data_IF_683855754696
#
_entry.id   IF_683855754696
#
_cell.length_a   1.000
_cell.length_b   1.000
_cell.length_c   1.000
_cell.angle_alpha   90.00
_cell.angle_beta   90.00
_cell.angle_gamma   90.00
#
_symmetry.space_group_name_H-M   'P 1'
#
loop_
_entity.id
_entity.type
_entity.pdbx_description
1 polymer ?
#
# COMPACT_ATOMS: atom_id res chain seq x y z
N UNK A 1 -2.81 -8.26 -31.01
CA UNK A 1 -4.42 -7.83 -30.35
C UNK A 1 -4.80 -8.68 -29.11
N UNK A 2 -4.30 -9.98 -28.87
CA UNK A 2 -4.30 -10.55 -27.22
C UNK A 2 -3.58 -10.28 -26.19
N UNK A 3 -2.14 -9.79 -26.83
CA UNK A 3 -1.46 -9.09 -25.78
C UNK A 3 -2.00 -7.97 -24.70
N UNK A 4 -2.45 -7.00 -25.47
CA UNK A 4 -2.94 -5.55 -24.14
C UNK A 4 -4.10 -6.30 -23.26
N UNK A 5 -5.41 -6.99 -23.87
CA UNK A 5 -6.19 -7.49 -23.02
C UNK A 5 -5.74 -8.24 -22.17
N UNK A 6 -4.31 -8.55 -21.94
CA UNK A 6 -3.81 -9.39 -20.50
C UNK A 6 -3.18 -8.55 -19.73
N UNK A 7 -2.37 -7.60 -20.34
CA UNK A 7 -1.70 -6.47 -19.53
C UNK A 7 -2.45 -5.44 -18.98
N UNK A 8 -3.88 -5.36 -19.86
CA UNK A 8 -4.85 -4.33 -18.62
C UNK A 8 -5.67 -5.41 -17.72
N UNK A 9 -6.30 -6.81 -18.02
CA UNK A 9 -6.67 -7.42 -17.00
C UNK A 9 -5.41 -7.38 -15.61
N UNK A 10 -4.10 -7.74 -15.94
CA UNK A 10 -3.01 -8.02 -14.86
C UNK A 10 -3.27 -6.41 -13.92
N UNK A 11 -3.19 -5.26 -14.43
CA UNK A 11 -3.04 -4.13 -14.02
C UNK A 11 -4.52 -3.57 -13.15
N UNK A 12 -5.31 -3.89 -13.99
CA UNK A 12 -6.97 -3.74 -13.06
C UNK A 12 -7.00 -4.66 -11.90
N UNK A 13 -6.45 -5.86 -12.13
CA UNK A 13 -6.39 -7.33 -11.18
C UNK A 13 -5.63 -6.73 -9.77
N UNK A 14 -4.67 -6.04 -9.96
CA UNK A 14 -3.59 -5.24 -9.22
C UNK A 14 -4.20 -3.87 -8.42
N UNK A 15 -5.31 -3.24 -9.08
CA UNK A 15 -5.70 -2.53 -8.62
C UNK A 15 -6.81 -2.19 -7.69
N UNK A 16 -7.43 -3.74 -8.08
CA UNK A 16 -8.58 -4.50 -7.24
C UNK A 16 -7.99 -4.60 -6.15
N UNK A 17 -7.38 -5.49 -6.53
CA UNK A 17 -6.74 -6.23 -4.74
C UNK A 17 -6.24 -5.27 -4.02
N UNK A 18 -5.23 -4.42 -4.17
CA UNK A 18 -4.74 -3.37 -3.48
C UNK A 18 -5.94 -2.38 -2.88
N UNK A 19 -6.98 -1.71 -3.77
CA UNK A 19 -8.25 -1.14 -3.98
C UNK A 19 -9.00 -1.69 -2.81
N UNK A 20 -9.11 -2.98 -2.61
CA UNK A 20 -10.12 -3.58 -1.74
C UNK A 20 -9.78 -3.95 -0.40
N UNK A 21 -7.75 -4.28 -0.48
CA UNK A 21 -7.42 -4.10 0.43
C UNK A 21 -7.16 -2.76 1.57
N UNK A 22 -6.90 -1.90 0.97
CA UNK A 22 -6.78 -0.37 1.45
C UNK A 22 -8.31 -0.08 2.30
N UNK A 23 -9.29 -0.12 0.95
CA UNK A 23 -10.90 0.25 1.08
C UNK A 23 -11.11 -0.38 2.54
N UNK A 24 -11.25 -1.54 2.36
CA UNK A 24 -11.68 -2.55 3.77
C UNK A 24 -11.03 -1.99 5.09
N UNK A 25 -9.85 -2.05 4.99
CA UNK A 25 -8.98 -1.72 6.05
C UNK A 25 -9.42 -0.20 6.68
N UNK A 26 -9.40 0.68 5.71
CA UNK A 26 -9.95 2.20 6.27
C UNK A 26 -11.11 2.78 6.73
N UNK A 27 -11.94 1.64 5.80
CA UNK A 27 -13.13 1.53 6.41
C UNK A 27 -13.58 1.44 7.68
N UNK A 28 -13.07 0.13 8.25
CA UNK A 28 -13.33 -0.28 9.61
C UNK A 28 -12.60 0.36 10.48
N UNK A 29 -11.81 1.41 10.21
CA UNK A 29 -11.14 2.25 10.92
C UNK A 29 -11.75 3.62 11.41
N UNK A 30 -12.45 3.65 9.88
CA UNK A 30 -13.28 5.27 10.28
C UNK A 30 -14.95 4.69 11.00
N UNK A 31 -15.58 3.82 10.79
CA UNK A 31 -16.85 3.59 11.21
C UNK A 31 -16.68 3.16 12.18
N UNK A 32 -15.95 2.26 13.03
CA UNK A 32 -15.47 1.12 14.23
C UNK A 32 -14.76 2.20 15.25
N UNK A 33 -14.12 3.34 14.87
CA UNK A 33 -13.13 3.64 15.85
C UNK A 33 -12.16 2.81 15.96
N UNK A 34 -11.63 3.05 17.15
CA UNK A 34 -10.36 2.61 18.01
C UNK A 34 -10.52 1.36 18.68
N UNK A 35 -10.47 0.42 18.16
CA UNK A 35 -11.01 -0.86 19.05
C UNK A 35 -10.62 -1.18 20.59
N UNK A 36 -10.58 -1.68 21.32
CA UNK A 36 -10.03 -1.79 22.74
C UNK A 36 -9.32 -2.73 22.91
N UNK A 37 -8.90 -4.25 21.55
CA UNK A 37 -7.56 -4.31 21.56
C UNK A 37 -6.88 -3.69 21.17
N UNK A 38 -6.66 -2.55 20.56
CA UNK A 38 -5.61 -1.86 19.44
C UNK A 38 -4.92 -0.99 20.93
N UNK A 39 -5.61 -0.67 22.24
CA UNK A 39 -5.32 0.01 22.86
C UNK A 39 -4.39 -0.53 23.73
N UNK A 40 -4.92 -2.11 24.23
CA UNK A 40 -4.54 -3.21 25.28
C UNK A 40 -2.91 -3.39 24.22
N UNK A 41 -3.31 -3.48 22.85
CA UNK A 41 -1.86 -4.16 22.13
C UNK A 41 -0.94 -3.10 22.56
N UNK A 42 -1.19 -1.93 22.20
CA UNK A 42 0.02 -0.84 22.08
C UNK A 42 0.25 -0.10 23.10
N UNK A 43 -0.53 -0.45 24.70
CA UNK A 43 -0.16 0.85 26.01
C UNK A 43 0.85 0.32 26.24
N UNK A 44 1.76 -0.43 26.46
CA UNK A 44 3.23 -0.75 26.68
C UNK A 44 4.35 0.04 25.88
N UNK A 45 3.87 0.27 25.16
CA UNK A 45 4.70 0.81 23.72
C UNK A 45 5.10 2.12 23.85
N UNK A 46 6.37 2.59 23.16
CA UNK A 46 6.56 3.64 22.79
C UNK A 46 5.34 4.42 21.88
N UNK A 47 4.83 4.11 20.99
CA UNK A 47 3.80 4.53 20.59
C UNK A 47 2.53 5.13 21.54
N UNK A 48 2.55 4.74 22.32
CA UNK A 48 1.49 4.91 23.80
C UNK A 48 2.16 6.92 23.91
N UNK A 49 3.03 7.07 23.94
CA UNK A 49 4.04 8.17 24.04
C UNK A 49 3.91 9.01 23.08
N UNK A 50 3.09 8.90 21.47
CA UNK A 50 3.34 9.55 20.57
C UNK A 50 2.27 11.36 20.84
N UNK A 51 2.81 12.10 20.59
CA UNK A 51 1.78 12.91 20.38
C UNK A 51 0.01 12.85 19.65
N UNK A 52 -0.53 13.04 20.92
CA UNK A 52 -2.35 12.91 20.94
C UNK A 52 -2.22 10.97 21.07
N UNK A 53 -1.39 10.43 21.45
CA UNK A 53 -1.43 8.98 21.99
C UNK A 53 -2.17 7.61 21.26
N UNK A 54 -2.34 6.75 21.40
CA UNK A 54 -2.51 5.79 20.34
C UNK A 54 -3.83 6.04 19.74
N UNK A 55 -4.89 6.90 20.02
CA UNK A 55 -5.61 7.34 19.10
C UNK A 55 -5.52 7.70 17.83
N UNK A 56 -4.44 8.97 18.08
CA UNK A 56 -3.87 9.61 16.94
C UNK A 56 -3.36 8.24 15.73
N UNK A 57 -2.18 7.34 17.06
CA UNK A 57 -1.77 6.68 15.95
C UNK A 57 -2.53 5.74 14.86
N UNK A 58 -3.85 5.46 15.94
CA UNK A 58 -5.04 5.00 15.41
C UNK A 58 -5.29 5.34 13.55
N UNK A 59 -5.93 6.74 14.06
CA UNK A 59 -6.16 7.55 12.68
C UNK A 59 -5.28 8.06 11.83
N UNK A 60 -3.95 7.76 12.40
CA UNK A 60 -2.82 8.45 11.66
C UNK A 60 -2.81 6.76 10.20
N UNK A 61 -2.92 5.89 10.75
CA UNK A 61 -2.85 4.54 10.10
C UNK A 61 -4.12 4.43 9.29
N UNK A 62 -5.76 4.86 9.99
CA UNK A 62 -6.43 4.94 9.04
C UNK A 62 -6.56 5.81 7.86
N UNK A 63 -5.79 7.09 8.20
CA UNK A 63 -5.70 8.58 7.05
C UNK A 63 -4.62 7.19 5.64
N UNK A 64 -3.48 7.09 6.52
CA UNK A 64 -2.35 6.03 5.49
C UNK A 64 -2.83 5.04 4.28
N UNK A 65 -3.86 4.40 5.09
CA UNK A 65 -4.51 3.34 4.59
C UNK A 65 -5.83 4.16 3.32
N UNK A 66 -6.19 5.18 4.13
CA UNK A 66 -7.17 6.11 2.82
C UNK A 66 -6.77 6.60 2.12
N UNK A 67 -5.58 6.93 1.74
CA UNK A 67 -4.57 7.83 0.71
C UNK A 67 -4.26 6.51 -0.08
N UNK A 68 -3.84 5.33 0.22
CA UNK A 68 -3.62 4.20 -0.51
C UNK A 68 -4.74 3.93 -1.45
N UNK A 69 -6.20 4.09 -0.49
CA UNK A 69 -7.25 3.90 -1.29
C UNK A 69 -7.56 4.52 -2.47
N UNK A 70 -7.46 5.88 -2.05
CA UNK A 70 -7.99 7.33 -2.73
C UNK A 70 -6.82 6.50 -4.43
N UNK A 71 -5.18 6.95 -3.92
CA UNK A 71 -4.43 6.37 -4.95
C UNK A 71 -5.28 5.49 -5.88
N UNK A 72 -4.89 4.27 -5.67
CA UNK A 72 -6.00 2.93 -6.41
C UNK A 72 -7.07 3.48 -7.07
N UNK A 73 -8.41 4.17 -6.33
CA UNK A 73 -9.62 5.17 -6.63
C UNK A 73 -9.07 5.52 -8.25
N UNK A 74 -7.91 6.55 -7.54
CA UNK A 74 -7.63 7.88 -8.78
C UNK A 74 -6.74 7.13 -9.98
N UNK A 75 -6.41 6.09 -9.94
CA UNK A 75 -5.99 5.20 -11.09
C UNK A 75 -6.72 4.56 -11.84
N UNK A 76 -8.03 3.87 -11.06
CA UNK A 76 -9.11 2.83 -11.55
C UNK A 76 -9.85 4.77 -12.52
N UNK A 77 -9.64 5.76 -11.92
CA UNK A 77 -10.58 6.73 -12.98
C UNK A 77 -9.98 7.00 -13.85
N UNK A 78 -8.60 7.19 -13.44
CA UNK A 78 -7.79 7.97 -14.85
C UNK A 78 -7.70 6.82 -15.64
N UNK A 79 -8.29 5.22 -15.77
CA UNK A 79 -8.30 4.17 -16.66
C UNK A 79 -6.71 3.93 -16.65
N UNK A 80 -5.55 3.75 -15.93
CA UNK A 80 -4.49 3.69 -15.98
C UNK A 80 -4.32 1.89 -16.91
N UNK A 81 -5.14 1.22 -16.42
CA UNK A 81 -5.24 -0.16 -16.80
C UNK A 81 -5.47 -0.34 -18.50
N UNK A 82 -5.96 0.91 -19.10
CA UNK A 82 -6.07 0.51 -20.54
C UNK A 82 -5.02 1.49 -21.08
N UNK A 83 -4.53 2.47 -20.82
CA UNK A 83 -4.03 3.65 -20.91
C UNK A 83 -2.14 3.91 -21.15
N UNK A 84 -2.02 4.40 -21.68
CA UNK A 84 -0.15 4.04 -21.49
C UNK A 84 0.28 5.07 -20.11
N UNK A 85 1.03 4.41 -19.22
CA UNK A 85 1.59 5.01 -18.24
C UNK A 85 0.62 4.51 -17.07
N UNK A 86 1.63 4.45 -15.94
CA UNK A 86 0.86 4.29 -14.89
C UNK A 86 1.35 4.89 -13.58
N UNK A 87 1.38 6.13 -13.92
CA UNK A 87 2.61 6.77 -13.03
C UNK A 87 0.91 6.83 -11.60
N UNK A 88 -0.06 7.06 -11.67
CA UNK A 88 -0.83 6.89 -10.21
C UNK A 88 -0.39 5.41 -9.64
N UNK A 89 -0.55 4.30 -10.41
CA UNK A 89 -0.64 3.26 -9.93
C UNK A 89 1.02 2.82 -8.78
N UNK A 90 1.91 3.15 -9.65
CA UNK A 90 2.97 3.44 -9.28
C UNK A 90 3.63 3.91 -7.93
N UNK A 91 3.04 5.30 -7.93
CA UNK A 91 3.17 6.09 -6.72
C UNK A 91 2.34 5.31 -5.51
N UNK A 92 1.31 4.41 -6.05
CA UNK A 92 -0.17 3.91 -4.58
C UNK A 92 0.77 2.65 -4.51
N UNK A 93 1.55 1.81 -5.27
CA UNK A 93 2.37 0.73 -4.82
C UNK A 93 3.29 1.17 -3.82
N UNK A 94 4.38 2.21 -4.46
CA UNK A 94 5.33 2.72 -3.41
C UNK A 94 4.88 3.09 -2.16
N UNK A 95 3.69 3.34 -1.77
CA UNK A 95 2.59 4.55 -0.89
C UNK A 95 2.59 3.31 -0.17
N UNK A 96 2.09 2.14 -0.48
CA UNK A 96 1.37 0.96 0.11
C UNK A 96 2.92 0.33 0.53
N UNK A 97 4.01 0.20 0.24
CA UNK A 97 5.43 -0.38 0.27
C UNK A 97 5.45 0.00 1.58
N UNK A 98 5.20 1.54 1.79
CA UNK A 98 5.21 2.31 3.37
C UNK A 98 4.82 2.26 4.06
N UNK A 99 3.29 2.00 4.10
CA UNK A 99 2.32 1.63 4.79
C UNK A 99 2.64 -0.14 5.56
N UNK A 100 2.72 -0.80 4.34
CA UNK A 100 3.17 -2.06 4.76
C UNK A 100 4.30 -2.33 5.84
N UNK A 101 5.67 -1.29 5.93
CA UNK A 101 6.81 -1.17 6.87
C UNK A 101 6.16 -0.51 7.89
N UNK A 102 5.56 0.57 8.18
CA UNK A 102 5.00 0.61 9.43
C UNK A 102 3.84 -0.30 9.36
N UNK A 103 3.05 -0.96 9.14
CA UNK A 103 2.23 -2.21 9.77
C UNK A 103 3.02 -3.05 10.36
N UNK A 104 4.50 -3.79 9.46
CA UNK A 104 4.65 -4.50 10.13
C UNK A 104 5.66 -4.64 11.39
N UNK A 105 6.07 -2.98 11.57
CA UNK A 105 6.78 -2.60 12.57
C UNK A 105 6.09 -2.44 13.46
N UNK A 106 4.83 -2.26 13.90
CA UNK A 106 3.52 -2.50 14.59
C UNK A 106 3.35 -3.27 15.15
N UNK A 107 2.98 -4.48 14.35
CA UNK A 107 2.95 -6.07 14.48
C UNK A 107 4.38 -6.60 15.24
N UNK A 108 5.45 -6.05 14.83
CA UNK A 108 6.69 -6.53 15.69
C UNK A 108 6.64 -6.13 17.03
N UNK A 109 6.67 -4.72 16.94
CA UNK A 109 6.53 -3.72 18.41
C UNK A 109 5.54 -4.81 19.73
N UNK A 110 4.67 -5.54 19.68
CA UNK A 110 3.60 -5.52 19.91
C UNK A 110 3.72 -7.72 19.93
N UNK A 111 4.64 -7.91 19.37
CA UNK A 111 5.34 -9.86 19.42
C UNK A 111 4.37 -10.39 18.31
N UNK A 112 3.54 -9.96 17.97
CA UNK A 112 2.87 -10.43 16.73
C UNK A 112 3.38 -10.52 15.12
N UNK A 113 4.13 -11.74 15.53
CA UNK A 113 5.45 -12.22 14.60
C UNK A 113 4.21 -12.66 13.46
N UNK A 114 3.22 -13.14 13.47
CA UNK A 114 2.63 -14.02 12.37
C UNK A 114 1.95 -12.61 11.59
N UNK A 115 1.29 -11.62 12.20
CA UNK A 115 0.29 -10.64 11.56
C UNK A 115 1.75 -9.24 10.86
N UNK A 116 3.23 -9.69 11.50
CA UNK A 116 4.44 -8.78 10.87
C UNK A 116 4.51 -9.67 9.50
N UNK A 117 4.64 -11.21 9.30
CA UNK A 117 4.72 -12.04 7.89
C UNK A 117 4.09 -11.56 7.32
N UNK A 118 2.35 -11.43 7.55
CA UNK A 118 1.49 -11.61 6.40
C UNK A 118 1.69 -10.11 5.85
N UNK A 119 2.00 -9.00 6.92
CA UNK A 119 2.54 -7.47 5.91
C UNK A 119 3.72 -7.79 5.11
N UNK A 120 4.64 -8.70 5.57
CA UNK A 120 5.75 -8.37 4.88
C UNK A 120 5.14 -9.31 3.40
N UNK A 121 4.26 -10.53 2.93
CA UNK A 121 4.41 -10.93 2.45
C UNK A 121 3.27 -10.36 1.46
N UNK A 122 1.95 -8.87 1.76
CA UNK A 122 1.54 -8.01 1.05
C UNK A 122 3.04 -6.84 0.36
N UNK A 123 3.84 -6.33 1.56
CA UNK A 123 4.87 -5.33 0.86
C UNK A 123 5.76 -6.20 0.26
N UNK A 124 5.96 -7.71 -0.07
CA UNK A 124 6.41 -8.35 -1.23
C UNK A 124 5.51 -8.48 -2.69
N UNK A 125 4.61 -9.11 -2.44
CA UNK A 125 3.27 -8.79 -3.58
C UNK A 125 3.23 -7.18 -3.98
N UNK A 126 3.21 -6.31 -3.45
CA UNK A 126 3.25 -4.59 -3.83
C UNK A 126 4.36 -4.26 -4.56
N UNK A 127 5.36 -5.15 -3.76
CA UNK A 127 7.08 -5.14 -4.86
C UNK A 127 7.26 -5.63 -6.39
N UNK A 128 6.35 -6.65 -6.18
CA UNK A 128 6.87 -7.73 -7.15
C UNK A 128 5.58 -7.05 -8.56
N UNK A 129 4.57 -6.32 -8.16
CA UNK A 129 3.39 -5.61 -8.81
C UNK A 129 4.15 -4.41 -9.10
N UNK A 130 4.89 -3.29 -8.24
CA UNK A 130 5.55 -2.35 -8.99
C UNK A 130 6.38 -2.71 -9.94
N UNK A 131 7.52 -3.79 -9.63
CA UNK A 131 8.41 -4.36 -10.80
C UNK A 131 7.48 -4.86 -12.61
N UNK A 132 6.83 -4.99 -12.38
CA UNK A 132 5.76 -5.91 -13.66
C UNK A 132 5.24 -4.31 -14.02
N UNK A 133 4.93 -3.41 -13.48
CA UNK A 133 4.23 -2.50 -13.86
C UNK A 133 5.10 -1.10 -14.42
N UNK A 134 6.36 -1.40 -13.81
CA UNK A 134 7.72 -0.16 -14.02
C UNK A 134 7.94 -0.23 -15.48
N UNK A 135 8.23 0.45 -16.00
CA UNK A 135 9.14 0.17 -17.55
C UNK A 135 10.16 0.18 -17.34
N UNK A 136 11.08 -0.83 -18.16
CA UNK A 136 12.52 -1.43 -17.93
C UNK A 136 13.03 0.31 -18.48
N UNK A 137 13.46 0.96 -17.29
CA UNK A 137 14.69 1.60 -17.22
C UNK A 137 15.42 1.33 -18.60
N UNK A 138 15.48 1.73 -19.45
CA UNK A 138 16.69 1.19 -20.73
C UNK A 138 17.82 2.12 -20.30
N UNK A 139 18.96 1.08 -20.05
CA UNK A 139 20.25 1.82 -19.99
C UNK A 139 20.02 2.94 -21.00
N UNK A 140 20.44 4.17 -20.74
CA UNK A 140 20.54 5.47 -21.37
C UNK A 140 21.73 5.32 -22.18
N UNK A 141 21.52 4.66 -23.31
CA UNK A 141 22.83 4.20 -24.71
C UNK A 141 24.06 5.08 -23.84
N UNK A 142 25.18 4.64 -23.73
CA UNK A 142 26.45 5.14 -23.56
C UNK A 142 26.23 6.16 -25.14
N UNK A 143 26.43 7.68 -24.63
CA UNK A 143 26.00 8.99 -25.54
C UNK A 143 27.56 8.54 -26.28
N UNK A 144 27.50 7.29 -27.48
CA UNK A 144 29.03 7.75 -28.32
C UNK A 144 29.15 8.95 -28.41
N UNK A 145 29.74 10.01 -28.08
CA UNK A 145 30.44 10.86 -28.46
C UNK A 145 32.48 10.56 -28.60
N UNK A 146 32.68 9.77 -29.46
CA UNK A 146 34.13 9.66 -29.52
C UNK A 146 34.33 11.25 -30.62
#
# INVERSE_FOLDING_TARGET
MKSSWLSAGKVLAIQLLFGTTFFLSAALKWSAGMPAWFLQQFQGTWLAQAPGGLPAVHYFLAMLETISFLGCAASIARLEFVRPGKTILQWTLTFALFVFVVLAYGARLTGKFDVAAYNLIYFLGALLCLREISPETQPRAASAVL
#
